data_IF_332578989704
#
_entry.id   IF_332578989704
#
_cell.length_a   1.000
_cell.length_b   1.000
_cell.length_c   1.000
_cell.angle_alpha   90.00
_cell.angle_beta   90.00
_cell.angle_gamma   90.00
#
_symmetry.space_group_name_H-M   'P 1'
#
loop_
_entity.id
_entity.type
_entity.pdbx_description
1 polymer ?
#
# COMPACT_ATOMS: atom_id res chain seq x y z
N UNK A 1 11.81 15.52 53.46
CA UNK A 1 11.43 16.09 52.47
C UNK A 1 12.09 16.43 51.01
N UNK A 2 13.20 17.14 51.04
CA UNK A 2 13.51 17.60 49.90
C UNK A 2 13.71 15.96 48.64
N UNK A 3 14.51 15.37 49.49
CA UNK A 3 14.75 14.05 48.51
C UNK A 3 13.42 13.10 47.78
N UNK A 4 12.63 12.81 49.03
CA UNK A 4 11.29 12.57 48.05
C UNK A 4 10.50 13.22 47.04
N UNK A 5 10.69 14.34 46.79
CA UNK A 5 10.50 15.59 45.86
C UNK A 5 11.00 15.18 44.61
N UNK A 6 12.24 14.97 44.83
CA UNK A 6 13.31 14.82 43.88
C UNK A 6 13.21 13.51 42.82
N UNK A 7 12.95 13.07 43.66
CA UNK A 7 12.84 11.21 43.44
C UNK A 7 11.24 10.81 42.31
N UNK A 8 9.82 11.65 43.14
CA UNK A 8 8.71 11.87 42.04
C UNK A 8 8.84 12.62 40.64
N UNK A 9 9.82 13.81 40.55
CA UNK A 9 9.73 14.35 39.75
C UNK A 9 10.77 13.30 38.55
N UNK A 10 11.58 12.59 39.09
CA UNK A 10 11.91 11.79 37.88
C UNK A 10 11.25 11.13 37.30
N UNK A 11 10.17 10.38 38.08
CA UNK A 11 9.30 9.76 37.80
C UNK A 11 8.14 9.95 36.98
N UNK A 12 7.84 11.46 36.84
CA UNK A 12 6.58 12.01 36.28
C UNK A 12 7.47 12.06 34.67
N UNK A 13 8.83 12.29 35.39
CA UNK A 13 9.51 13.09 33.47
C UNK A 13 9.90 11.43 32.81
N UNK A 14 9.66 10.52 33.48
CA UNK A 14 9.90 9.05 32.85
C UNK A 14 8.44 8.85 32.41
N UNK A 15 7.44 8.97 32.71
CA UNK A 15 6.15 8.76 32.21
C UNK A 15 5.86 9.11 31.03
N UNK A 16 6.21 10.64 31.32
CA UNK A 16 5.95 12.02 30.23
C UNK A 16 6.44 11.04 28.85
N UNK A 17 7.99 10.97 28.84
CA UNK A 17 8.44 10.23 27.83
C UNK A 17 8.05 9.00 26.75
N UNK A 18 7.38 8.53 27.62
CA UNK A 18 6.80 7.20 26.92
C UNK A 18 5.90 7.34 26.32
N UNK A 19 4.74 8.55 26.26
CA UNK A 19 3.74 8.91 25.32
C UNK A 19 3.47 9.50 24.26
N UNK A 20 4.91 9.38 23.49
CA UNK A 20 4.80 9.63 21.92
C UNK A 20 5.38 8.76 21.65
N UNK A 21 4.39 7.50 21.24
CA UNK A 21 4.54 6.11 20.40
C UNK A 21 4.40 6.62 19.38
N UNK A 22 5.08 6.26 18.28
CA UNK A 22 4.62 6.75 17.11
C UNK A 22 3.42 5.19 16.72
N UNK A 23 2.39 5.89 16.33
CA UNK A 23 1.19 4.94 16.09
C UNK A 23 1.80 3.78 15.42
N UNK A 24 1.90 2.49 15.94
CA UNK A 24 1.86 1.12 15.61
C UNK A 24 1.06 0.46 14.48
N UNK A 25 -0.22 1.34 14.82
CA UNK A 25 -1.13 1.14 13.19
C UNK A 25 -1.34 2.01 12.21
N UNK A 26 -2.12 2.08 11.29
CA UNK A 26 -2.28 2.96 10.36
C UNK A 26 -3.96 2.95 9.64
N UNK A 27 -4.66 3.22 9.84
CA UNK A 27 -5.95 2.68 8.77
C UNK A 27 -6.60 3.73 8.16
N UNK A 28 -6.34 3.31 7.34
CA UNK A 28 -6.35 3.89 5.84
C UNK A 28 -7.64 4.53 5.32
N UNK A 29 -8.00 5.18 5.31
CA UNK A 29 -9.28 6.01 5.15
C UNK A 29 -9.44 6.86 3.03
N UNK A 30 -10.42 6.91 2.89
CA UNK A 30 -10.07 7.25 0.90
C UNK A 30 -9.31 8.70 1.21
N UNK A 31 -9.40 9.70 2.57
CA UNK A 31 -9.40 10.89 2.53
C UNK A 31 -7.08 10.46 2.48
N UNK A 32 -6.85 9.39 3.60
CA UNK A 32 -5.63 9.25 3.72
C UNK A 32 -4.86 8.26 2.78
N UNK A 33 -5.83 7.65 2.39
CA UNK A 33 -4.86 6.64 1.97
C UNK A 33 -3.67 6.96 0.36
N UNK A 34 -3.63 7.94 -0.69
CA UNK A 34 -2.72 8.44 -1.19
C UNK A 34 -1.98 9.28 -0.35
N UNK A 35 -1.58 9.86 0.65
CA UNK A 35 -0.91 10.40 1.11
C UNK A 35 -0.20 9.49 1.88
N UNK A 36 -0.53 8.27 2.81
CA UNK A 36 0.02 7.40 3.61
C UNK A 36 0.44 6.26 3.06
N UNK A 37 -0.19 5.88 1.59
CA UNK A 37 0.64 5.20 0.64
C UNK A 37 2.13 5.69 0.12
N UNK A 38 1.23 7.02 -0.68
CA UNK A 38 3.07 7.88 -1.23
C UNK A 38 4.00 7.64 0.37
N UNK A 39 3.67 7.99 1.39
CA UNK A 39 4.81 8.16 2.11
C UNK A 39 5.49 6.70 1.89
N UNK A 40 4.81 5.63 2.69
CA UNK A 40 5.01 4.27 2.47
C UNK A 40 5.89 3.79 1.07
N UNK A 41 5.78 4.49 -0.07
CA UNK A 41 6.92 3.96 -1.07
C UNK A 41 8.42 4.97 -0.85
N UNK A 42 8.00 6.29 -0.01
CA UNK A 42 9.13 6.87 -0.25
C UNK A 42 10.11 6.73 0.70
N UNK A 43 9.71 6.41 2.31
CA UNK A 43 10.28 5.77 3.41
C UNK A 43 9.81 4.77 4.04
N UNK A 44 9.89 3.77 3.65
CA UNK A 44 9.06 2.51 3.51
C UNK A 44 9.73 1.87 5.11
N UNK A 45 11.01 2.40 5.21
CA UNK A 45 11.72 2.27 7.07
C UNK A 45 10.91 2.47 7.96
N UNK A 46 10.06 4.00 7.63
CA UNK A 46 9.02 4.05 8.54
C UNK A 46 7.91 3.33 9.23
N UNK A 47 7.87 2.42 8.19
CA UNK A 47 6.07 1.61 8.51
C UNK A 47 6.98 0.18 8.48
N UNK A 48 8.14 -0.19 8.50
CA UNK A 48 8.06 -1.62 8.88
C UNK A 48 7.77 -2.18 9.88
N UNK A 49 7.09 -3.34 10.05
CA UNK A 49 6.46 -3.94 11.34
C UNK A 49 5.42 -3.11 12.19
N UNK A 50 4.55 -2.25 11.00
CA UNK A 50 3.64 -1.17 11.34
C UNK A 50 2.39 -2.01 11.14
N UNK A 51 1.61 -2.11 11.63
CA UNK A 51 -0.05 -2.98 11.14
C UNK A 51 -0.34 -1.51 10.09
N UNK A 52 -0.94 -2.24 9.00
CA UNK A 52 -1.43 -1.22 8.30
C UNK A 52 -3.04 -1.84 7.38
N UNK A 53 -3.89 -1.16 7.27
CA UNK A 53 -5.03 -1.76 6.95
C UNK A 53 -5.79 -0.80 5.88
N UNK A 54 -6.33 -1.07 4.69
CA UNK A 54 -6.48 -0.03 3.69
C UNK A 54 -7.28 -1.36 2.80
N UNK A 55 -7.82 -0.60 1.91
CA UNK A 55 -9.08 -1.23 1.04
C UNK A 55 -8.08 -0.81 -0.24
N UNK A 56 -8.39 -1.70 -1.11
CA UNK A 56 -7.85 -1.49 -2.49
C UNK A 56 -8.69 -3.06 -3.09
N UNK A 57 -8.05 -3.10 -4.80
CA UNK A 57 -8.75 -3.63 -5.56
C UNK A 57 -7.46 -5.06 -6.22
N UNK A 58 -7.82 -6.24 -6.09
CA UNK A 58 -6.81 -6.79 -6.70
C UNK A 58 -6.07 -6.73 -8.16
N UNK A 59 -5.01 -7.06 -8.52
CA UNK A 59 -4.23 -6.77 -10.20
C UNK A 59 -3.49 -7.85 -10.02
N UNK A 60 -3.28 -8.41 -11.14
CA UNK A 60 -2.29 -9.62 -11.69
C UNK A 60 -1.29 -8.72 -12.06
N UNK A 61 -0.23 -8.57 -11.87
CA UNK A 61 1.10 -8.06 -12.68
C UNK A 61 1.70 -9.27 -13.32
N UNK A 62 2.47 -9.42 -14.33
CA UNK A 62 2.79 -10.21 -15.12
C UNK A 62 4.44 -9.86 -15.61
N UNK A 63 5.81 -10.34 -15.24
CA UNK A 63 6.95 -10.18 -15.84
C UNK A 63 6.98 -10.14 -17.19
N UNK A 64 8.02 -10.16 -17.58
CA UNK A 64 9.02 -10.38 -19.12
C UNK A 64 9.04 -12.43 -19.16
N UNK A 65 9.08 -12.90 -17.77
CA UNK A 65 9.55 -14.40 -17.82
C UNK A 65 8.04 -15.08 -17.82
N UNK A 66 7.19 -14.08 -17.29
CA UNK A 66 5.55 -14.85 -17.27
C UNK A 66 5.53 -14.94 -15.55
N UNK A 67 6.22 -14.86 -14.96
CA UNK A 67 5.74 -14.71 -13.39
C UNK A 67 4.51 -13.93 -12.74
N UNK A 68 3.81 -14.50 -12.48
CA UNK A 68 2.89 -13.76 -11.79
C UNK A 68 2.88 -13.51 -10.45
N UNK A 69 2.59 -12.22 -10.20
CA UNK A 69 2.48 -11.54 -8.58
C UNK A 69 1.07 -10.71 -8.73
N UNK A 70 0.05 -11.36 -7.63
CA UNK A 70 -1.13 -10.73 -6.95
C UNK A 70 -0.58 -9.49 -6.00
N UNK A 71 -1.34 -8.17 -6.38
CA UNK A 71 -0.90 -7.27 -5.84
C UNK A 71 -2.27 -6.67 -5.29
N UNK A 72 -2.53 -5.70 -3.94
CA UNK A 72 -3.57 -4.84 -3.85
C UNK A 72 -2.90 -3.44 -4.23
N UNK A 73 -3.72 -2.98 -5.44
CA UNK A 73 -3.52 -1.76 -5.76
C UNK A 73 -4.99 -0.73 -5.56
N UNK A 74 -4.74 0.79 -5.98
CA UNK A 74 -5.11 1.47 -6.51
C UNK A 74 -4.87 2.51 -7.69
N UNK A 75 -5.58 3.18 -8.17
CA UNK A 75 -5.23 4.27 -9.34
C UNK A 75 -5.01 5.19 -9.04
N UNK A 76 -4.03 6.06 -9.13
CA UNK A 76 -3.49 7.48 -9.04
C UNK A 76 -3.75 7.96 -10.59
N UNK A 77 -4.49 9.30 -9.87
CA UNK A 77 -4.65 10.11 -11.24
C UNK A 77 -3.43 10.75 -11.34
N UNK A 78 -3.20 11.27 -12.58
CA UNK A 78 -1.66 12.18 -12.67
C UNK A 78 -2.42 13.11 -12.63
N UNK A 79 -1.75 13.73 -11.21
CA UNK A 79 -1.92 15.35 -11.21
C UNK A 79 -0.80 16.16 -10.41
N UNK A 80 -0.95 15.12 -9.36
CA UNK A 80 0.19 15.86 -7.89
C UNK A 80 1.30 14.71 -7.28
N UNK A 81 2.39 14.62 -8.01
CA UNK A 81 3.27 14.01 -6.99
C UNK A 81 3.63 12.70 -7.43
N UNK A 82 2.81 12.21 -7.96
CA UNK A 82 3.96 10.65 -9.52
C UNK A 82 4.34 11.90 -10.36
N UNK A 83 5.67 11.66 -10.57
CA UNK A 83 6.55 11.65 -11.52
C UNK A 83 6.18 11.30 -13.21
N UNK A 84 4.99 10.81 -13.31
CA UNK A 84 4.12 10.32 -14.40
C UNK A 84 3.35 10.89 -14.96
N UNK A 85 3.31 11.70 -16.13
CA UNK A 85 2.34 12.14 -16.85
C UNK A 85 1.53 11.07 -17.37
N UNK A 86 1.56 9.82 -16.73
CA UNK A 86 0.22 8.79 -16.95
C UNK A 86 -0.12 8.45 -15.58
N UNK A 87 -1.56 7.89 -15.75
CA UNK A 87 -1.95 7.00 -14.82
C UNK A 87 -1.37 5.84 -14.16
N UNK A 88 -1.27 6.03 -13.13
CA UNK A 88 -0.14 4.85 -12.68
C UNK A 88 -1.28 3.81 -11.45
N UNK A 89 -0.39 3.03 -11.28
CA UNK A 89 -0.94 2.13 -9.80
C UNK A 89 -0.17 2.16 -8.63
N UNK A 90 -0.89 2.11 -7.20
CA UNK A 90 0.39 2.28 -6.06
C UNK A 90 -0.68 1.25 -5.12
N UNK A 91 0.60 0.99 -4.76
CA UNK A 91 0.23 -0.44 -4.01
C UNK A 91 1.20 -1.50 -3.28
N UNK A 92 0.84 -2.67 -3.18
CA UNK A 92 2.25 -3.50 -3.20
C UNK A 92 1.57 -4.90 -3.34
N UNK A 93 2.62 -5.87 -3.28
CA UNK A 93 2.74 -7.39 -3.31
C UNK A 93 2.28 -8.12 -2.28
N UNK A 94 1.06 -9.16 -2.52
CA UNK A 94 0.12 -9.35 -1.75
C UNK A 94 0.57 -10.89 -1.04
N UNK A 95 1.66 -10.78 0.20
CA UNK A 95 1.85 -12.25 0.68
C UNK A 95 0.98 -12.48 1.79
N UNK A 96 0.18 -13.70 0.61
CA UNK A 96 -0.82 -14.21 1.73
C UNK A 96 -1.05 -15.74 1.55
N UNK A 97 -1.28 -16.25 2.32
CA UNK A 97 -1.25 -18.11 2.39
C UNK A 97 -3.01 -18.52 2.15
N UNK A 98 -3.86 -17.54 2.58
CA UNK A 98 -5.19 -17.80 1.69
C UNK A 98 -5.95 -17.36 0.36
N UNK A 99 -6.70 -17.57 -0.08
CA UNK A 99 -6.72 -17.48 -1.56
C UNK A 99 -6.97 -15.85 -1.57
N UNK A 100 -6.40 -15.05 -2.58
CA UNK A 100 -6.67 -14.20 -3.16
C UNK A 100 -7.62 -14.25 -4.29
N UNK A 101 -8.93 -12.95 -4.43
CA UNK A 101 -9.78 -13.11 -5.18
C UNK A 101 -9.68 -12.91 -6.58
N UNK A 102 -9.91 -13.22 -7.77
CA UNK A 102 -9.23 -12.61 -8.98
C UNK A 102 -9.32 -11.85 -9.63
N UNK A 103 -8.54 -10.81 -10.22
CA UNK A 103 -9.18 -9.50 -10.86
C UNK A 103 -10.16 -9.66 -11.95
N UNK A 104 -11.19 -8.94 -12.16
CA UNK A 104 -11.82 -8.55 -12.82
C UNK A 104 -11.36 -7.09 -13.79
N UNK A 105 -11.59 -7.30 -15.07
CA UNK A 105 -11.81 -6.01 -15.70
C UNK A 105 -10.32 -4.97 -15.70
N UNK A 106 -9.08 -6.10 -15.26
CA UNK A 106 -8.11 -5.71 -15.23
C UNK A 106 -7.93 -4.85 -16.60
N UNK A 107 -7.70 -4.96 -17.53
CA UNK A 107 -7.55 -3.86 -18.53
C UNK A 107 -8.64 -2.54 -19.05
N UNK A 108 -9.33 -2.55 -18.20
CA UNK A 108 -10.52 -1.64 -18.32
C UNK A 108 -10.32 -0.61 -17.35
N UNK A 109 -10.18 0.36 -17.78
CA UNK A 109 -10.24 1.85 -16.86
C UNK A 109 -11.83 2.19 -16.10
N UNK A 110 -12.31 1.15 -15.55
CA UNK A 110 -13.50 1.41 -14.62
C UNK A 110 -13.51 0.86 -13.51
N UNK A 111 -14.31 1.52 -12.35
CA UNK A 111 -14.74 1.10 -11.20
C UNK A 111 -15.00 -0.01 -10.77
N UNK A 112 -15.47 -0.95 -11.87
CA UNK A 112 -15.87 -2.59 -11.54
C UNK A 112 -14.57 -3.50 -11.36
N UNK A 113 -13.86 -3.45 -10.02
CA UNK A 113 -12.81 -4.12 -9.79
C UNK A 113 -13.25 -5.19 -8.71
N UNK A 114 -12.34 -6.28 -8.60
CA UNK A 114 -12.63 -6.90 -7.12
C UNK A 114 -11.85 -6.52 -6.17
N UNK A 115 -12.66 -5.75 -5.62
CA UNK A 115 -12.20 -5.32 -4.55
C UNK A 115 -12.14 -6.00 -2.97
N UNK A 116 -10.85 -6.01 -2.55
CA UNK A 116 -10.62 -6.38 -0.94
C UNK A 116 -9.99 -5.36 -0.35
N UNK A 117 -10.66 -5.74 1.16
CA UNK A 117 -9.84 -5.38 2.38
C UNK A 117 -8.69 -5.94 3.15
N UNK A 118 -7.62 -4.98 3.36
CA UNK A 118 -6.51 -5.87 3.43
C UNK A 118 -6.01 -5.10 5.49
N UNK A 119 -5.66 -6.36 5.63
CA UNK A 119 -4.74 -5.70 7.14
C UNK A 119 -3.53 -6.79 6.92
N UNK A 120 -2.44 -6.14 7.12
CA UNK A 120 -1.05 -7.03 7.27
C UNK A 120 -0.05 -5.38 7.80
N UNK A 121 1.22 -6.04 7.33
CA UNK A 121 2.27 -5.58 7.47
C UNK A 121 3.40 -5.59 6.54
N UNK A 122 4.27 -4.69 6.26
CA UNK A 122 5.72 -4.44 5.66
C UNK A 122 6.27 -5.18 6.20
N UNK A 123 7.06 -6.05 5.88
CA UNK A 123 7.92 -7.24 6.05
C UNK A 123 9.52 -6.78 6.40
N UNK A 124 9.44 -5.93 5.37
CA UNK A 124 10.22 -5.69 5.14
C UNK A 124 10.93 -3.94 4.32
N UNK A 125 11.88 -2.98 4.48
CA UNK A 125 11.77 -1.76 3.57
C UNK A 125 12.44 -2.49 1.96
N UNK A 126 12.65 -3.76 1.74
CA UNK A 126 12.92 -4.03 0.26
C UNK A 126 12.49 -3.67 -1.03
N UNK A 127 12.66 -3.77 -1.87
CA UNK A 127 11.66 -3.36 -2.98
C UNK A 127 12.26 -4.59 -4.09
N UNK A 128 11.08 -4.84 -4.72
CA UNK A 128 10.92 -6.06 -5.90
C UNK A 128 11.37 -4.53 -7.09
N UNK A 129 12.19 -5.08 -7.85
CA UNK A 129 12.02 -4.22 -9.57
C UNK A 129 11.90 -5.34 -10.04
N UNK A 130 10.88 -5.23 -11.12
CA UNK A 130 9.84 -6.04 -11.92
C UNK A 130 9.94 -5.67 -13.37
N UNK A 131 10.55 -6.36 -14.08
CA UNK A 131 10.70 -5.82 -15.80
C UNK A 131 9.19 -6.49 -16.27
N UNK A 132 8.67 -5.96 -16.72
CA UNK A 132 7.45 -6.01 -17.41
C UNK A 132 7.21 -5.57 -18.84
N UNK A 133 6.21 -6.11 -20.27
CA UNK A 133 6.20 -4.90 -21.20
C UNK A 133 5.41 -4.00 -20.86
N UNK A 134 5.63 -2.67 -21.56
CA UNK A 134 4.52 -1.88 -21.68
C UNK A 134 3.58 -1.75 -22.17
N UNK A 135 2.54 -0.91 -21.65
CA UNK A 135 1.07 -0.93 -22.41
C UNK A 135 1.27 0.56 -23.30
N UNK A 136 0.59 -0.02 -24.29
CA UNK A 136 0.20 1.17 -25.28
C UNK A 136 -1.27 1.24 -25.85
N UNK A 137 -1.98 2.25 -24.51
CA UNK A 137 -3.51 1.60 -24.32
C UNK A 137 -3.66 0.59 -23.53
N UNK A 138 -4.97 -0.05 -24.12
CA UNK A 138 -5.05 -1.18 -23.93
C UNK A 138 -4.01 -2.69 -24.33
N UNK A 139 -3.01 -2.36 -25.43
CA UNK A 139 -2.56 -3.36 -25.71
C UNK A 139 -0.94 -3.64 -25.30
N UNK A 140 -0.23 -4.54 -24.97
CA UNK A 140 1.18 -4.90 -24.90
C UNK A 140 2.49 -4.62 -26.00
N UNK A 141 2.79 -3.52 -25.69
CA UNK A 141 3.98 -3.45 -26.42
C UNK A 141 4.93 -4.53 -26.27
N UNK A 142 5.37 -5.43 -26.53
CA UNK A 142 6.31 -6.33 -26.44
C UNK A 142 7.89 -5.91 -26.62
N UNK A 143 7.47 -4.96 -27.43
CA UNK A 143 9.32 -4.59 -27.90
C UNK A 143 9.69 -3.76 -26.95
N UNK A 144 8.78 -2.76 -25.79
CA UNK A 144 9.04 -1.93 -25.04
C UNK A 144 9.10 -2.72 -23.29
N UNK A 145 10.30 -2.64 -22.62
CA UNK A 145 10.45 -3.11 -21.45
C UNK A 145 10.28 -2.26 -20.41
N UNK A 146 9.96 -2.26 -19.61
CA UNK A 146 9.89 -1.21 -18.50
C UNK A 146 10.44 -1.97 -16.91
N UNK A 147 10.81 -1.17 -15.89
CA UNK A 147 11.12 -1.38 -14.54
C UNK A 147 9.76 -1.02 -13.65
N UNK A 148 8.71 -1.61 -13.00
CA UNK A 148 8.27 -0.87 -11.69
C UNK A 148 8.95 -1.38 -10.49
N UNK A 149 8.73 -0.70 -9.84
CA UNK A 149 9.41 -1.28 -8.23
C UNK A 149 8.02 -1.43 -7.46
N UNK A 150 7.48 -2.36 -6.58
CA UNK A 150 7.04 -2.82 -5.22
C UNK A 150 7.52 -3.36 -4.40
N UNK A 151 6.76 -3.23 -3.22
CA UNK A 151 7.21 -4.01 -2.17
C UNK A 151 6.48 -5.14 -1.67
N UNK A 152 6.15 -5.88 -0.47
CA UNK A 152 5.83 -7.09 -0.70
C UNK A 152 4.78 -6.58 0.92
N UNK A 153 4.07 -6.97 0.71
CA UNK A 153 2.80 -6.92 2.20
C UNK A 153 2.60 -8.24 2.57
N UNK A 154 2.78 -8.62 4.26
CA UNK A 154 2.53 -9.61 4.62
C UNK A 154 0.94 -9.78 5.11
N UNK A 155 0.44 -10.10 4.54
CA UNK A 155 -1.31 -10.07 4.58
C UNK A 155 -1.39 -10.71 5.95
N UNK A 156 -2.00 -10.33 6.67
CA UNK A 156 -2.57 -11.06 7.70
C UNK A 156 -3.92 -11.47 7.86
N UNK A 157 -4.91 -10.27 7.16
CA UNK A 157 -6.05 -10.50 6.86
C UNK A 157 -6.61 -10.14 5.55
N UNK A 158 -7.86 -11.03 4.88
CA UNK A 158 -8.35 -10.70 3.81
C UNK A 158 -9.18 -10.50 3.57
N UNK A 159 -10.49 -9.62 3.24
CA UNK A 159 -12.06 -9.51 3.22
C UNK A 159 -12.31 -9.30 1.85
N UNK A 160 -12.77 -9.81 0.91
CA UNK A 160 -13.85 -9.06 -0.07
C UNK A 160 -14.49 -7.87 0.24
N UNK A 161 -14.71 -7.19 -0.52
CA UNK A 161 -15.60 -5.79 -0.49
C UNK A 161 -16.63 -5.78 -1.21
N UNK A 162 -17.90 -6.36 -1.07
CA UNK A 162 -19.15 -6.63 -2.28
C UNK A 162 -19.36 -5.44 -2.54
N UNK A 163 -19.65 -4.57 -1.50
CA UNK A 163 -20.39 -2.86 -1.88
C UNK A 163 -19.42 -2.23 -1.68
N UNK A 164 -18.39 -1.99 -3.16
CA UNK A 164 -17.43 -0.84 -3.28
C UNK A 164 -17.77 0.66 -3.44
N UNK A 165 -19.29 1.17 -3.46
CA UNK A 165 -20.25 2.20 -4.02
C UNK A 165 -19.50 3.40 -3.31
N UNK A 166 -18.79 3.40 -2.10
CA UNK A 166 -18.15 4.16 -1.40
C UNK A 166 -16.49 4.58 -1.39
N UNK A 167 -15.69 3.66 -2.73
CA UNK A 167 -14.46 3.32 -2.61
C UNK A 167 -14.42 4.02 -4.17
N UNK A 168 -13.42 5.05 -4.10
CA UNK A 168 -12.91 5.63 -5.03
C UNK A 168 -11.61 4.95 -5.97
N UNK A 169 -11.91 4.57 -7.39
CA UNK A 169 -11.36 3.88 -8.07
C UNK A 169 -10.18 4.85 -8.13
N UNK A 170 -10.01 5.88 -8.60
CA UNK A 170 -8.89 6.76 -8.67
C UNK A 170 -8.25 7.48 -7.07
N UNK A 171 -7.13 7.29 -6.59
CA UNK A 171 -6.52 8.14 -5.56
C UNK A 171 -6.09 9.63 -5.72
N UNK A 172 -6.23 11.05 -5.43
CA UNK A 172 -5.50 11.62 -5.39
C UNK A 172 -5.53 12.42 -4.67
N UNK A 173 -4.37 13.47 -4.51
CA UNK A 173 -3.94 14.52 -3.25
C UNK A 173 -5.65 15.44 -3.02
#
# INVERSE_FOLDING_TARGET
MKKCLVLCMIFLTAVCLSACGASDRYDLTEETFFLVMTNMQYYPEQYVGKTVTYDSFTYRLTDVEGKEYMCGVRKCSSGYGCNCGKDTIIGFILDYDGVIPEPKNQSEDTSDKTWIHLEGTLPSAKKDEIKIYAYNGDEIDYDTVETVVFYHFAVSSLTPIEDASGLAYYVSK
#
